data_IF_849246292632
#
_entry.id   IF_849246292632
#
_cell.length_a   1.000
_cell.length_b   1.000
_cell.length_c   1.000
_cell.angle_alpha   90.00
_cell.angle_beta   90.00
_cell.angle_gamma   90.00
#
_symmetry.space_group_name_H-M   'P 1'
#
loop_
_entity.id
_entity.type
_entity.pdbx_description
1 polymer ?
#
# COMPACT_ATOMS: atom_id res chain seq x y z
N UNK A 1 -9.23 -1.43 -18.66
CA UNK A 1 -9.21 -1.58 -17.04
C UNK A 1 -9.42 -3.15 -17.07
N UNK A 2 -8.75 -3.74 -16.39
CA UNK A 2 -8.45 -4.99 -15.99
C UNK A 2 -9.94 -5.14 -14.48
N UNK A 3 -10.90 -6.31 -14.59
CA UNK A 3 -11.42 -5.60 -12.90
C UNK A 3 -10.23 -6.37 -11.79
N UNK A 4 -10.50 -5.09 -10.81
CA UNK A 4 -9.92 -5.77 -9.46
C UNK A 4 -10.88 -6.56 -9.06
N UNK A 5 -10.14 -8.17 -8.94
CA UNK A 5 -10.96 -9.17 -8.45
C UNK A 5 -10.68 -9.11 -6.68
N UNK A 6 -11.88 -9.07 -6.23
CA UNK A 6 -12.06 -8.85 -4.84
C UNK A 6 -11.03 -10.04 -4.44
N UNK A 7 -10.60 -9.58 -3.15
CA UNK A 7 -9.82 -11.07 -2.14
C UNK A 7 -10.33 -11.85 -1.93
N UNK A 8 -10.74 -13.09 -1.66
CA UNK A 8 -11.52 -14.11 -1.29
C UNK A 8 -11.27 -14.17 0.54
N UNK A 9 -12.05 -13.06 0.86
CA UNK A 9 -11.90 -13.11 2.13
C UNK A 9 -13.52 -13.79 3.38
N UNK A 10 -12.75 -14.87 3.84
CA UNK A 10 -13.31 -15.03 4.91
C UNK A 10 -14.57 -14.25 5.31
N UNK A 11 -16.10 -14.68 5.19
CA UNK A 11 -17.51 -13.50 5.23
C UNK A 11 -17.49 -13.70 6.86
N UNK A 12 -17.05 -14.62 7.80
CA UNK A 12 -17.72 -14.69 8.77
C UNK A 12 -16.60 -13.51 9.85
N UNK A 13 -14.99 -13.70 9.49
CA UNK A 13 -14.07 -13.01 9.83
C UNK A 13 -13.99 -11.56 8.93
N UNK A 14 -14.56 -11.34 8.19
CA UNK A 14 -15.18 -10.01 7.47
C UNK A 14 -16.29 -9.68 6.84
N UNK A 15 -16.96 -9.61 8.09
CA UNK A 15 -18.34 -9.39 7.11
C UNK A 15 -18.69 -8.45 6.20
N UNK A 16 -19.30 -7.76 5.01
CA UNK A 16 -19.36 -7.08 4.49
C UNK A 16 -20.08 -5.70 5.40
N UNK A 17 -19.58 -4.45 4.86
CA UNK A 17 -19.70 -3.30 5.71
C UNK A 17 -20.88 -2.93 5.18
N UNK A 18 -22.21 -2.63 6.50
CA UNK A 18 -23.31 -2.02 6.43
C UNK A 18 -23.05 -0.83 6.38
N UNK A 19 -23.75 0.16 5.09
CA UNK A 19 -23.86 1.20 4.33
C UNK A 19 -24.57 2.10 5.15
N UNK A 20 -25.81 1.47 5.63
CA UNK A 20 -26.42 2.49 6.98
C UNK A 20 -26.08 2.59 8.00
N UNK A 21 -25.42 2.01 8.23
CA UNK A 21 -24.36 2.29 10.03
C UNK A 21 -23.98 4.13 10.22
N UNK A 22 -24.12 3.93 11.27
CA UNK A 22 -23.39 5.41 11.59
C UNK A 22 -22.61 5.61 11.08
N UNK A 23 -21.79 6.61 10.47
CA UNK A 23 -20.50 7.08 10.04
C UNK A 23 -19.88 7.18 11.95
N UNK A 24 -18.68 6.64 11.83
CA UNK A 24 -17.87 6.68 12.97
C UNK A 24 -17.38 8.67 13.65
N UNK A 25 -17.73 9.02 14.56
CA UNK A 25 -16.98 10.33 14.55
C UNK A 25 -15.87 10.46 14.25
N UNK A 26 -14.85 9.49 14.27
CA UNK A 26 -13.69 9.66 14.70
C UNK A 26 -13.16 8.90 13.34
N UNK A 27 -12.86 9.60 12.48
CA UNK A 27 -12.09 8.97 10.51
C UNK A 27 -11.35 7.87 11.31
N UNK A 28 -10.13 7.75 12.24
CA UNK A 28 -9.04 6.72 12.54
C UNK A 28 -9.73 5.59 13.26
N UNK A 29 -10.95 5.35 13.28
CA UNK A 29 -11.73 4.14 13.54
C UNK A 29 -11.62 3.36 12.31
N UNK A 30 -11.93 3.97 10.88
CA UNK A 30 -12.00 3.24 9.81
C UNK A 30 -10.49 3.26 8.85
N UNK A 31 -9.62 3.56 9.54
CA UNK A 31 -8.20 3.50 9.45
C UNK A 31 -7.71 2.25 9.55
N UNK A 32 -6.91 1.24 8.69
CA UNK A 32 -6.08 0.27 9.13
C UNK A 32 -4.98 0.95 9.42
N UNK A 33 -5.10 -0.05 11.16
CA UNK A 33 -3.61 0.32 11.80
C UNK A 33 -2.30 0.40 11.24
N UNK A 34 -2.19 1.70 10.75
CA UNK A 34 -0.55 1.85 10.35
C UNK A 34 -0.11 1.71 11.44
N UNK A 35 1.29 0.46 11.21
CA UNK A 35 2.03 0.69 12.04
C UNK A 35 2.75 1.52 13.18
N UNK A 36 3.12 1.72 14.47
CA UNK A 36 3.81 3.00 14.78
C UNK A 36 4.49 3.57 14.45
N UNK A 37 5.83 2.55 13.51
CA UNK A 37 7.08 2.40 13.24
C UNK A 37 6.74 1.86 11.85
N UNK A 38 7.76 2.94 10.43
CA UNK A 38 7.47 3.08 9.48
C UNK A 38 8.60 1.16 9.39
N UNK A 39 8.50 0.28 8.72
CA UNK A 39 9.53 -0.50 8.46
C UNK A 39 10.64 -0.17 7.74
N UNK A 40 11.78 -1.04 7.33
CA UNK A 40 13.00 -0.32 7.34
C UNK A 40 13.17 -0.54 5.71
N UNK A 41 13.82 0.87 4.94
CA UNK A 41 13.67 1.14 3.72
C UNK A 41 14.49 -0.49 3.03
N UNK A 42 14.09 -0.49 1.76
CA UNK A 42 14.72 -1.32 0.61
C UNK A 42 15.93 -1.25 0.48
N UNK A 43 17.10 -2.45 0.85
CA UNK A 43 18.40 -2.31 0.99
C UNK A 43 18.29 -1.63 -0.85
N UNK A 44 19.03 -0.44 -1.92
CA UNK A 44 19.10 0.02 -2.97
C UNK A 44 20.28 -1.21 -3.49
N UNK A 45 19.47 -2.24 -4.97
CA UNK A 45 20.65 -2.73 -5.14
C UNK A 45 21.75 -2.12 -6.00
N UNK A 46 22.56 -2.73 -6.07
CA UNK A 46 24.13 -2.63 -5.96
C UNK A 46 23.91 -2.45 -7.25
N UNK A 47 24.63 -1.23 -8.15
CA UNK A 47 25.09 -1.22 -9.30
C UNK A 47 25.34 -1.99 -9.83
N UNK A 48 24.93 -2.72 -11.07
CA UNK A 48 25.29 -3.91 -11.67
C UNK A 48 26.59 -3.23 -12.97
N UNK A 49 26.99 -4.27 -12.73
CA UNK A 49 28.92 -4.13 -13.35
C UNK A 49 28.31 -3.91 -14.86
N UNK A 50 27.24 -2.88 -15.45
CA UNK A 50 27.14 -2.34 -17.06
C UNK A 50 26.01 -1.49 -17.19
N UNK A 51 25.40 -0.60 -16.29
CA UNK A 51 24.81 0.55 -16.14
C UNK A 51 24.98 1.82 -16.38
N UNK A 52 25.69 2.08 -16.89
CA UNK A 52 26.18 3.98 -16.78
C UNK A 52 24.91 4.86 -17.47
N UNK A 53 24.03 4.60 -16.17
CA UNK A 53 22.70 5.70 -16.24
C UNK A 53 22.58 6.81 -15.86
N UNK A 54 23.94 7.35 -16.46
CA UNK A 54 24.15 9.02 -16.10
C UNK A 54 23.81 9.85 -17.37
N UNK A 55 22.45 10.93 -16.95
CA UNK A 55 22.38 11.75 -18.68
C UNK A 55 23.79 12.29 -18.69
N UNK A 56 24.50 12.70 -19.79
CA UNK A 56 25.50 13.59 -19.98
C UNK A 56 25.08 14.78 -19.23
N UNK A 57 26.17 15.62 -18.82
CA UNK A 57 25.91 16.58 -18.07
C UNK A 57 26.16 18.05 -19.82
N UNK A 58 25.56 18.54 -20.16
CA UNK A 58 25.60 19.73 -20.62
C UNK A 58 26.76 20.16 -20.40
N UNK A 59 27.76 20.77 -22.04
CA UNK A 59 29.13 21.03 -21.84
C UNK A 59 28.92 22.68 -22.21
#
# INVERSE_FOLDING_TARGET
MRPVSQPDLDPEQYPPIDPSAPIPDDPRELSPETPDTLPEAPVEPEPGEGEAGGVREPA
#
